data_IF_738252008371
#
_entry.id   IF_738252008371
#
_cell.length_a   1.000
_cell.length_b   1.000
_cell.length_c   1.000
_cell.angle_alpha   90.00
_cell.angle_beta   90.00
_cell.angle_gamma   90.00
#
_symmetry.space_group_name_H-M   'P 1'
#
loop_
_entity.id
_entity.type
_entity.pdbx_description
1 polymer ?
#
# COMPACT_ATOMS: atom_id res chain seq x y z
N UNK A 1 -6.13 -13.46 7.16
CA UNK A 1 -7.01 -11.98 7.55
C UNK A 1 -5.98 -11.46 6.33
N UNK A 2 -7.44 -10.42 5.98
CA UNK A 2 -6.85 -8.99 4.62
C UNK A 2 -6.38 -8.02 5.39
N UNK A 3 -5.34 -8.57 4.74
CA UNK A 3 -4.11 -6.78 5.28
C UNK A 3 -4.75 -5.82 4.40
N UNK A 4 -4.25 -4.40 4.89
CA UNK A 4 -4.35 -3.27 4.52
C UNK A 4 -3.76 -2.71 3.47
N UNK A 5 -3.87 -3.00 2.38
CA UNK A 5 -3.44 -2.32 0.89
C UNK A 5 -2.99 -0.72 0.94
N UNK A 6 -1.57 -0.59 0.56
CA UNK A 6 -1.46 0.77 0.53
C UNK A 6 -1.54 1.12 -1.02
N UNK A 7 -2.68 2.23 -1.51
CA UNK A 7 -1.82 2.32 -2.86
C UNK A 7 -1.55 4.05 -2.53
N UNK A 8 -0.81 4.30 -3.90
CA UNK A 8 0.30 5.57 -4.10
C UNK A 8 0.21 5.87 -5.46
N UNK A 9 0.80 6.99 -5.62
CA UNK A 9 0.90 7.84 -6.98
C UNK A 9 0.22 8.98 -7.64
N UNK A 10 -0.30 8.81 -8.52
CA UNK A 10 -0.67 10.04 -9.64
C UNK A 10 -2.05 9.99 -10.01
N UNK A 11 -3.28 10.78 -9.78
CA UNK A 11 -4.77 10.82 -10.11
C UNK A 11 -5.00 12.53 -11.14
N UNK A 12 -5.28 11.85 -12.22
CA UNK A 12 -5.71 13.37 -12.96
C UNK A 12 -7.21 12.79 -13.34
N UNK A 13 -7.74 14.35 -13.02
CA UNK A 13 -8.91 14.61 -12.73
C UNK A 13 -9.72 15.02 -14.02
N UNK A 14 -10.49 14.48 -15.00
CA UNK A 14 -10.73 15.28 -16.21
C UNK A 14 -12.48 14.91 -16.28
N UNK A 15 -12.67 15.96 -17.02
CA UNK A 15 -14.57 16.15 -17.29
C UNK A 15 -14.47 15.95 -19.30
N UNK A 16 -15.25 15.33 -19.54
CA UNK A 16 -16.36 14.97 -20.68
C UNK A 16 -17.19 16.36 -20.38
N UNK A 17 -17.38 17.25 -21.02
CA UNK A 17 -17.81 18.44 -21.39
C UNK A 17 -17.69 19.74 -20.72
N UNK A 18 -18.94 20.44 -20.19
CA UNK A 18 -18.47 21.99 -20.06
C UNK A 18 -19.43 22.25 -18.48
N UNK A 19 -20.13 21.05 -18.45
CA UNK A 19 -20.59 21.58 -17.12
C UNK A 19 -20.63 20.98 -15.72
N UNK A 20 -19.18 20.50 -16.07
CA UNK A 20 -18.70 20.03 -14.29
C UNK A 20 -18.09 21.35 -13.94
N UNK A 21 -18.22 21.83 -12.39
CA UNK A 21 -17.51 22.72 -11.82
C UNK A 21 -16.51 22.47 -11.14
N UNK A 22 -15.32 22.98 -10.80
CA UNK A 22 -14.61 22.93 -9.66
C UNK A 22 -15.49 22.67 -8.24
N UNK A 23 -16.29 23.55 -8.32
CA UNK A 23 -16.80 23.42 -6.81
C UNK A 23 -17.68 21.90 -6.59
N UNK A 24 -18.53 21.64 -7.41
CA UNK A 24 -19.19 20.50 -7.68
C UNK A 24 -17.98 19.43 -7.25
N UNK A 25 -16.76 19.71 -8.16
CA UNK A 25 -15.41 18.54 -7.70
C UNK A 25 -15.17 18.61 -6.21
N UNK A 26 -15.10 20.15 -5.52
CA UNK A 26 -14.93 19.99 -4.26
C UNK A 26 -15.79 19.00 -3.30
N UNK A 27 -17.30 19.76 -3.52
CA UNK A 27 -18.22 18.77 -3.08
C UNK A 27 -18.19 17.20 -3.11
N UNK A 28 -18.27 16.57 -4.07
CA UNK A 28 -18.07 15.46 -4.23
C UNK A 28 -16.86 14.65 -3.27
N UNK A 29 -15.61 15.16 -3.57
CA UNK A 29 -14.32 15.15 -3.20
C UNK A 29 -14.44 14.99 -1.76
N UNK A 30 -15.15 16.09 -1.01
CA UNK A 30 -15.58 15.96 0.48
C UNK A 30 -16.45 14.57 1.02
N UNK A 31 -17.23 14.42 0.15
CA UNK A 31 -18.27 12.77 0.32
C UNK A 31 -17.66 11.63 0.31
N UNK A 32 -16.19 11.45 -0.62
CA UNK A 32 -15.74 10.43 -0.84
C UNK A 32 -14.28 10.63 0.17
N UNK A 33 -14.33 11.56 0.51
CA UNK A 33 -12.71 11.14 1.31
C UNK A 33 -13.27 11.37 2.81
N UNK A 34 -14.68 10.77 3.27
CA UNK A 34 -14.81 10.61 4.79
C UNK A 34 -14.94 9.22 5.00
N UNK A 35 -14.66 7.81 4.24
CA UNK A 35 -15.12 7.10 4.35
C UNK A 35 -14.16 5.85 4.26
N UNK A 36 -13.99 4.78 4.97
CA UNK A 36 -13.07 3.81 5.44
C UNK A 36 -12.50 2.35 4.02
N UNK A 37 -13.08 3.22 2.97
CA UNK A 37 -12.66 2.18 2.03
C UNK A 37 -11.70 2.82 1.04
N UNK A 38 -10.34 3.53 1.26
CA UNK A 38 -10.06 4.11 0.40
C UNK A 38 -9.91 5.93 0.33
N UNK A 39 -9.98 6.27 1.47
CA UNK A 39 -9.65 7.59 1.64
C UNK A 39 -8.73 8.20 0.66
N UNK A 40 -8.55 8.94 -0.68
CA UNK A 40 -7.92 8.97 -1.49
C UNK A 40 -7.70 11.01 -0.61
N UNK A 41 -6.40 10.22 -0.13
CA UNK A 41 -6.18 11.66 0.39
C UNK A 41 -4.93 12.37 -0.75
N UNK A 42 -5.43 13.55 -1.61
CA UNK A 42 -5.12 14.23 -2.08
C UNK A 42 -3.99 15.46 -1.59
N UNK A 43 -3.03 15.38 -1.78
CA UNK A 43 -1.89 16.47 -1.08
C UNK A 43 -2.30 17.81 -1.69
N UNK A 44 -2.06 17.59 -2.83
CA UNK A 44 -2.53 19.52 -3.96
C UNK A 44 -4.13 19.90 -3.54
N UNK A 45 -4.27 20.90 -4.05
CA UNK A 45 -5.53 21.77 -4.50
C UNK A 45 -5.94 20.84 -5.80
N UNK A 46 -7.23 20.66 -5.46
CA UNK A 46 -8.09 20.30 -6.76
C UNK A 46 -8.04 20.88 -7.64
N UNK A 47 -7.85 20.41 -9.02
CA UNK A 47 -8.03 20.83 -9.80
C UNK A 47 -7.71 19.32 -11.35
N UNK A 48 -8.83 20.73 -12.10
CA UNK A 48 -9.00 19.35 -13.53
C UNK A 48 -7.37 19.62 -14.53
N UNK A 49 -7.47 18.41 -14.93
CA UNK A 49 -6.47 18.15 -15.98
C UNK A 49 -5.06 18.07 -15.46
N UNK A 50 -4.85 18.29 -14.00
CA UNK A 50 -3.57 18.50 -13.31
C UNK A 50 -2.90 17.29 -12.66
N UNK A 51 -1.89 16.19 -12.73
CA UNK A 51 -1.92 15.34 -11.72
C UNK A 51 -1.39 15.84 -10.68
N UNK A 52 -2.56 15.03 -9.96
CA UNK A 52 -2.54 15.04 -8.46
C UNK A 52 -1.69 14.16 -7.36
N UNK A 53 -0.89 14.22 -6.46
CA UNK A 53 -0.52 13.13 -5.71
C UNK A 53 -1.73 12.61 -4.91
N UNK A 54 -1.97 11.19 -4.45
CA UNK A 54 -2.92 10.41 -4.07
C UNK A 54 -2.44 9.21 -2.99
N UNK A 55 -2.43 9.56 -1.86
CA UNK A 55 -2.59 8.20 -0.74
C UNK A 55 -3.82 7.58 -0.80
N UNK A 56 -4.01 6.32 -0.42
CA UNK A 56 -5.10 5.45 -0.15
C UNK A 56 -4.81 4.22 0.10
N UNK A 57 -5.74 4.49 1.21
CA UNK A 57 -5.77 2.69 2.15
C UNK A 57 -6.92 2.31 2.21
N UNK A 58 -6.47 0.79 2.09
CA UNK A 58 -8.17 -0.10 1.91
C UNK A 58 -7.59 -1.76 2.16
N UNK A 59 -8.90 -2.46 2.71
CA UNK A 59 -8.82 -3.60 2.90
C UNK A 59 -8.97 -4.97 1.72
N UNK A 60 -8.41 -4.19 0.28
CA UNK A 60 -8.76 -4.86 -0.99
C UNK A 60 -7.25 -3.74 -2.13
N UNK A 61 -7.13 -4.60 -2.86
CA UNK A 61 -6.14 -4.29 -4.12
C UNK A 61 -7.14 -2.52 -4.46
N UNK A 62 -6.04 -1.86 -5.14
CA UNK A 62 -6.37 -0.62 -5.27
C UNK A 62 -8.06 -0.57 -6.80
N UNK A 63 -7.28 -1.27 -7.44
CA UNK A 63 -8.55 -1.83 -8.43
C UNK A 63 -9.74 -2.39 -8.12
N UNK A 64 -9.56 -3.06 -6.95
CA UNK A 64 -10.78 -3.75 -6.56
C UNK A 64 -11.77 -2.52 -5.43
N UNK A 65 -10.94 -2.13 -5.11
CA UNK A 65 -11.75 -0.71 -4.22
C UNK A 65 -12.38 0.31 -4.82
N UNK A 66 -11.94 0.09 -6.54
CA UNK A 66 -12.57 1.17 -7.47
C UNK A 66 -13.35 0.95 -8.22
N UNK A 67 -13.83 -0.48 -7.83
CA UNK A 67 -15.21 -0.81 -9.09
C UNK A 67 -16.44 -0.17 -8.26
N UNK A 68 -16.79 -0.06 -7.20
CA UNK A 68 -17.60 0.12 -6.44
C UNK A 68 -17.49 1.99 -5.95
N UNK A 69 -16.44 2.26 -6.62
CA UNK A 69 -16.30 3.97 -5.47
C UNK A 69 -17.14 4.79 -5.93
N UNK A 70 -18.04 5.07 -6.90
CA UNK A 70 -19.35 6.13 -6.42
C UNK A 70 -20.06 5.29 -5.82
N UNK A 71 -20.40 4.62 -5.70
CA UNK A 71 -21.36 3.14 -5.23
C UNK A 71 -21.45 3.12 -3.79
N UNK A 72 -20.07 3.05 -3.30
CA UNK A 72 -19.98 3.20 -1.84
C UNK A 72 -20.14 4.27 -1.21
N UNK A 73 -20.89 5.23 -1.64
CA UNK A 73 -21.06 6.60 -0.80
C UNK A 73 -22.52 7.02 -1.24
N UNK A 74 -22.50 7.47 0.11
CA UNK A 74 -24.51 8.37 0.56
C UNK A 74 -24.23 9.46 -0.64
N UNK A 75 -24.48 9.54 -1.52
CA UNK A 75 -24.78 11.12 -2.36
C UNK A 75 -25.92 11.79 -2.33
N UNK A 76 -26.84 11.08 -1.38
CA UNK A 76 -28.30 11.86 -0.93
C UNK A 76 -28.28 13.76 -0.73
N UNK A 77 -27.12 13.96 -0.88
CA UNK A 77 -27.04 15.84 -0.48
C UNK A 77 -26.60 16.42 -2.08
N UNK A 78 -26.84 14.92 -3.15
CA UNK A 78 -26.47 15.85 -4.13
C UNK A 78 -28.02 16.17 -4.90
N UNK A 79 -28.40 16.69 -5.78
CA UNK A 79 -29.71 17.23 -6.98
C UNK A 79 -29.20 15.97 -7.87
N UNK A 80 -30.26 15.64 -8.72
CA UNK A 80 -30.34 14.60 -9.60
C UNK A 80 -29.32 15.56 -10.76
N UNK A 81 -29.61 17.07 -11.16
CA UNK A 81 -28.69 17.41 -12.02
C UNK A 81 -27.64 17.68 -11.32
N UNK A 82 -27.10 17.82 -10.64
CA UNK A 82 -25.40 17.70 -10.05
C UNK A 82 -24.53 16.33 -10.13
N UNK A 83 -25.66 14.92 -9.97
CA UNK A 83 -25.45 13.68 -10.04
C UNK A 83 -24.83 13.65 -11.79
N UNK A 84 -25.66 14.09 -12.44
CA UNK A 84 -25.84 14.30 -14.05
C UNK A 84 -24.66 14.84 -14.52
N UNK A 85 -24.62 16.12 -13.67
CA UNK A 85 -22.87 17.12 -14.09
C UNK A 85 -21.83 16.53 -13.73
N UNK A 86 -21.77 15.05 -12.79
CA UNK A 86 -21.02 14.92 -12.15
C UNK A 86 -20.45 13.41 -13.26
N UNK A 87 -21.02 13.13 -13.40
CA UNK A 87 -21.63 12.19 -14.78
C UNK A 87 -20.75 12.51 -16.17
N UNK A 88 -19.77 11.79 -16.26
CA UNK A 88 -18.65 12.40 -17.33
C UNK A 88 -17.37 12.77 -16.79
N UNK A 89 -17.23 12.45 -15.29
CA UNK A 89 -15.82 12.50 -14.56
C UNK A 89 -15.08 11.54 -15.03
N UNK A 90 -14.03 11.78 -15.60
CA UNK A 90 -13.01 10.56 -15.52
C UNK A 90 -11.80 10.96 -14.68
N UNK A 91 -11.49 10.06 -13.86
CA UNK A 91 -10.19 9.87 -12.98
C UNK A 91 -9.10 8.63 -13.69
N UNK A 92 -8.37 9.57 -14.12
CA UNK A 92 -6.74 8.68 -14.03
C UNK A 92 -5.68 8.40 -13.61
N UNK A 93 -5.91 7.00 -12.54
CA UNK A 93 -4.94 6.87 -12.03
C UNK A 93 -3.35 6.54 -11.90
N UNK A 94 -2.52 6.82 -11.99
CA UNK A 94 -0.92 6.09 -12.25
C UNK A 94 -0.50 5.34 -10.54
N UNK A 95 -0.59 4.29 -10.22
CA UNK A 95 -0.30 4.03 -9.17
C UNK A 95 0.40 2.96 -8.55
N UNK A 96 1.09 2.41 -7.72
CA UNK A 96 1.80 2.01 -6.92
C UNK A 96 0.63 0.86 -5.62
N UNK A 97 0.22 -0.11 -5.56
CA UNK A 97 -0.32 -0.86 -4.79
C UNK A 97 0.60 -1.75 -4.09
N UNK A 98 0.25 -1.34 -2.83
CA UNK A 98 1.18 -2.89 -2.10
C UNK A 98 0.21 -2.75 -0.32
N UNK A 99 0.37 -4.95 -0.45
CA UNK A 99 -0.12 -4.79 0.95
C UNK A 99 0.82 -5.70 1.79
N UNK A 100 1.21 -5.01 2.64
CA UNK A 100 2.24 -5.92 3.40
C UNK A 100 1.67 -7.26 3.88
N UNK A 101 2.95 -8.58 4.13
CA UNK A 101 2.49 -9.54 4.55
C UNK A 101 1.50 -10.75 3.29
N UNK A 102 1.16 -10.01 2.08
CA UNK A 102 0.40 -10.29 1.33
C UNK A 102 1.13 -10.45 -0.53
N UNK A 103 0.65 -11.24 -1.16
CA UNK A 103 1.50 -11.68 -2.57
C UNK A 103 1.62 -10.64 -3.31
N UNK A 104 0.68 -9.07 -3.21
CA UNK A 104 0.32 -7.66 -3.55
C UNK A 104 1.10 -7.28 -3.40
N UNK A 105 2.22 -7.04 -5.13
CA UNK A 105 3.01 -5.43 -4.82
C UNK A 105 2.48 -5.23 -6.22
N UNK A 106 2.08 -4.27 -6.89
CA UNK A 106 2.10 -3.77 -8.18
C UNK A 106 2.06 -2.11 -8.51
N UNK A 107 2.43 -1.88 -9.75
CA UNK A 107 2.22 -0.71 -10.71
C UNK A 107 1.47 -0.89 -11.30
N UNK A 108 0.57 0.27 -12.07
CA UNK A 108 -0.72 -0.09 -12.72
C UNK A 108 -0.97 1.40 -13.53
N UNK A 109 -1.92 1.27 -14.30
CA UNK A 109 -3.12 2.60 -14.23
C UNK A 109 -4.24 1.92 -14.83
N UNK A 110 -5.15 2.62 -13.96
CA UNK A 110 -6.82 2.21 -14.41
C UNK A 110 -7.59 3.92 -14.52
N UNK A 111 -8.65 3.98 -15.28
CA UNK A 111 -9.04 4.80 -15.82
C UNK A 111 -10.54 4.67 -15.38
N UNK A 112 -11.11 4.96 -14.13
CA UNK A 112 -12.43 5.28 -14.10
C UNK A 112 -13.06 6.28 -14.57
N UNK A 113 -14.73 6.03 -14.79
CA UNK A 113 -15.58 7.34 -15.36
C UNK A 113 -16.92 6.71 -14.17
N UNK A 114 -17.29 8.14 -13.70
CA UNK A 114 -18.50 8.25 -13.32
C UNK A 114 -19.85 8.09 -14.37
N UNK A 115 -20.45 7.41 -14.11
CA UNK A 115 -21.86 6.90 -15.39
C UNK A 115 -23.22 7.67 -14.07
N UNK A 116 -23.87 8.55 -14.61
CA UNK A 116 -25.11 8.52 -13.82
C UNK A 116 -25.79 7.28 -14.79
N UNK A 117 -26.92 6.74 -13.98
CA UNK A 117 -27.56 5.17 -14.89
C UNK A 117 -28.67 4.85 -14.04
N UNK A 118 -29.94 4.88 -13.70
CA UNK A 118 -30.54 4.13 -13.14
C UNK A 118 -30.98 5.29 -11.80
N UNK A 119 -31.21 6.55 -12.03
CA UNK A 119 -30.98 7.58 -10.91
C UNK A 119 -29.51 7.65 -9.68
N UNK A 120 -28.36 6.70 -9.86
CA UNK A 120 -27.16 6.22 -9.38
C UNK A 120 -26.11 6.76 -10.19
N UNK A 121 -24.74 7.33 -9.08
CA UNK A 121 -23.89 7.62 -9.75
C UNK A 121 -23.00 6.56 -9.69
N UNK A 122 -22.45 5.88 -10.22
CA UNK A 122 -21.89 3.84 -10.91
C UNK A 122 -20.35 4.61 -11.26
N UNK A 123 -19.63 3.58 -10.55
CA UNK A 123 -18.37 3.53 -11.31
C UNK A 123 -18.04 2.55 -12.67
N UNK A 124 -17.85 3.13 -13.78
CA UNK A 124 -16.93 2.48 -15.07
C UNK A 124 -15.59 2.64 -15.19
N UNK A 125 -15.01 1.28 -14.99
CA UNK A 125 -14.23 0.99 -15.76
C UNK A 125 -13.36 0.80 -17.04
N UNK A 126 -12.92 2.29 -17.21
CA UNK A 126 -12.80 2.73 -19.36
C UNK A 126 -11.53 1.29 -19.34
N UNK A 127 -10.44 1.54 -18.58
CA UNK A 127 -8.96 0.80 -18.37
C UNK A 127 -8.46 0.52 -17.45
N UNK A 128 -7.94 -0.62 -17.46
CA UNK A 128 -7.06 -1.01 -16.10
C UNK A 128 -5.46 -1.91 -17.37
N UNK A 129 -4.78 -1.46 -16.33
CA UNK A 129 -3.35 -2.37 -16.73
C UNK A 129 -2.78 -2.38 -15.16
N UNK A 130 -2.33 -3.54 -14.70
CA UNK A 130 -1.70 -3.99 -13.93
C UNK A 130 -0.16 -4.86 -14.11
N UNK A 131 0.78 -4.28 -13.43
CA UNK A 131 2.04 -5.50 -13.72
C UNK A 131 2.43 -5.51 -12.45
N UNK A 132 2.41 -6.42 -11.88
CA UNK A 132 3.21 -7.24 -10.49
C UNK A 132 4.80 -6.66 -10.35
N UNK A 133 5.32 -6.02 -9.60
CA UNK A 133 6.37 -6.09 -9.10
C UNK A 133 6.56 -7.10 -8.16
N UNK A 134 8.41 -7.79 -8.12
CA UNK A 134 8.53 -8.84 -6.97
C UNK A 134 9.00 -7.98 -6.02
N UNK A 135 8.20 -8.75 -5.03
CA UNK A 135 8.47 -8.25 -3.48
C UNK A 135 9.98 -8.78 -3.07
N UNK A 136 10.75 -7.04 -3.08
CA UNK A 136 11.98 -7.60 -2.66
C UNK A 136 12.25 -6.45 -2.60
N UNK A 137 13.24 -5.95 -1.18
CA UNK A 137 13.82 -5.19 -0.49
C UNK A 137 14.29 -4.09 -1.72
N UNK A 138 14.73 -4.37 -2.73
CA UNK A 138 15.25 -3.34 -3.45
C UNK A 138 14.04 -2.42 -3.90
N UNK A 139 12.85 -3.38 -4.18
CA UNK A 139 11.76 -3.08 -5.17
C UNK A 139 11.04 -2.05 -3.58
N UNK A 140 10.98 -2.28 -2.69
CA UNK A 140 10.34 -2.04 -1.69
C UNK A 140 11.21 -0.58 -1.61
N UNK A 141 12.37 -0.17 -1.32
CA UNK A 141 12.76 0.64 -1.38
C UNK A 141 12.84 1.66 -2.24
N UNK A 142 12.78 1.14 -3.98
CA UNK A 142 12.78 1.68 -4.89
C UNK A 142 11.31 2.55 -5.05
N UNK A 143 10.86 2.06 -4.21
CA UNK A 143 9.05 2.55 -4.05
C UNK A 143 9.08 3.52 -2.60
N UNK A 144 9.97 3.60 -1.88
CA UNK A 144 10.05 4.23 -0.76
C UNK A 144 9.10 3.43 0.56
N UNK A 145 8.72 2.75 0.26
CA UNK A 145 8.32 1.29 1.30
C UNK A 145 9.89 0.88 2.11
N UNK A 146 10.24 1.87 3.06
CA UNK A 146 11.09 0.91 3.48
C UNK A 146 11.21 0.54 4.82
N UNK A 147 10.04 0.91 5.46
CA UNK A 147 9.20 -0.52 6.79
C UNK A 147 9.55 -1.67 6.91
N UNK A 148 9.41 -2.01 5.52
CA UNK A 148 9.12 -3.44 4.60
C UNK A 148 9.97 -3.88 4.31
N UNK A 149 11.20 -3.14 3.58
CA UNK A 149 12.04 -3.29 3.13
C UNK A 149 13.16 -4.06 3.20
N UNK A 150 12.81 -5.79 3.30
CA UNK A 150 13.59 -6.38 4.27
C UNK A 150 13.96 -7.61 2.97
N UNK A 151 15.38 -7.84 2.61
CA UNK A 151 15.87 -9.02 1.90
C UNK A 151 16.44 -9.86 2.56
N UNK A 152 16.36 -10.64 3.32
CA UNK A 152 17.20 -11.90 4.73
C UNK A 152 18.47 -12.34 3.87
N UNK A 153 18.19 -12.71 1.99
CA UNK A 153 19.16 -12.96 1.29
C UNK A 153 19.85 -12.03 0.81
N UNK A 154 20.00 -10.55 1.14
CA UNK A 154 20.98 -10.14 0.50
C UNK A 154 22.02 -8.75 1.40
N UNK A 155 23.26 -8.59 0.98
CA UNK A 155 23.75 -7.63 1.87
C UNK A 155 22.73 -6.54 2.22
N UNK A 156 22.25 -5.68 1.34
CA UNK A 156 21.04 -5.02 1.56
C UNK A 156 20.28 -5.06 2.42
N UNK A 157 19.44 -6.16 2.75
CA UNK A 157 18.63 -6.39 3.22
C UNK A 157 19.31 -6.77 4.61
N UNK A 158 20.11 -7.74 5.22
CA UNK A 158 20.97 -7.56 6.38
C UNK A 158 21.24 -6.49 6.85
N UNK A 159 21.85 -5.30 6.64
CA UNK A 159 22.38 -3.69 6.77
C UNK A 159 20.78 -3.58 7.12
N UNK A 160 19.56 -3.81 6.82
CA UNK A 160 18.44 -2.97 7.10
C UNK A 160 17.55 -4.16 8.42
N UNK A 161 18.05 -5.38 8.50
CA UNK A 161 17.84 -6.38 9.30
C UNK A 161 18.08 -5.42 10.63
N UNK A 162 19.62 -5.68 10.82
CA UNK A 162 20.55 -5.11 11.87
C UNK A 162 19.81 -3.50 11.97
N UNK A 163 19.52 -2.88 11.34
CA UNK A 163 19.19 -1.11 12.00
C UNK A 163 17.61 -1.41 12.60
N UNK A 164 16.88 -2.27 12.18
CA UNK A 164 15.73 -2.61 12.68
C UNK A 164 15.81 -2.74 13.94
N UNK A 165 16.81 -4.49 14.15
CA UNK A 165 16.95 -4.93 15.62
C UNK A 165 17.59 -4.02 16.39
N UNK A 166 18.24 -3.11 15.89
CA UNK A 166 18.99 -2.33 16.72
C UNK A 166 18.04 -1.04 17.60
N UNK A 167 17.20 -0.35 16.71
CA UNK A 167 16.31 0.39 16.97
C UNK A 167 15.59 -0.34 17.90
N UNK A 168 15.07 -1.81 17.96
CA UNK A 168 13.71 -2.15 19.22
C UNK A 168 14.85 -2.88 19.78
N UNK A 169 16.09 -3.01 19.95
CA UNK A 169 16.49 -4.34 20.93
C UNK A 169 16.41 -3.69 22.86
N UNK A 170 16.43 -2.81 22.77
CA UNK A 170 16.28 -1.72 24.16
C UNK A 170 14.60 -1.47 24.59
N UNK A 171 13.40 -2.24 23.39
CA UNK A 171 12.13 -2.47 24.01
C UNK A 171 11.83 -3.91 24.10
N UNK A 172 13.20 -4.77 23.92
CA UNK A 172 12.39 -6.16 24.33
C UNK A 172 12.61 -6.28 25.76
N UNK A 173 11.77 -6.81 26.93
CA UNK A 173 11.59 -7.47 28.08
C UNK A 173 12.34 -8.96 28.21
N UNK A 174 11.90 -9.29 27.30
CA UNK A 174 13.06 -10.99 27.47
C UNK A 174 14.80 -10.72 27.23
N UNK A 175 15.45 -10.96 28.10
CA UNK A 175 17.01 -11.26 28.29
C UNK A 175 17.66 -11.97 27.34
N UNK A 176 16.79 -12.99 27.06
CA UNK A 176 17.28 -13.87 25.89
C UNK A 176 16.87 -13.70 24.64
N UNK A 177 15.83 -13.02 24.58
CA UNK A 177 15.83 -11.83 23.17
C UNK A 177 16.57 -11.43 22.85
N UNK A 178 17.31 -10.41 23.74
CA UNK A 178 18.06 -9.41 23.83
C UNK A 178 19.67 -9.92 23.54
N UNK A 179 19.99 -11.14 24.54
CA UNK A 179 21.36 -12.01 24.06
C UNK A 179 21.32 -11.76 22.61
N UNK A 180 20.30 -13.00 22.26
CA UNK A 180 19.76 -13.11 20.59
C UNK A 180 20.43 -12.25 20.06
N UNK A 181 19.67 -10.92 20.06
CA UNK A 181 19.55 -9.60 19.16
C UNK A 181 21.03 -9.29 19.02
N UNK A 182 21.54 -9.15 20.15
CA UNK A 182 22.93 -8.69 19.97
C UNK A 182 24.26 -9.69 19.31
N UNK A 183 23.89 -10.77 19.34
CA UNK A 183 24.14 -11.84 18.42
C UNK A 183 24.30 -11.46 17.07
N UNK A 184 23.19 -11.82 16.71
CA UNK A 184 22.35 -11.27 15.58
C UNK A 184 23.30 -9.88 14.77
N UNK A 185 23.77 -8.88 15.99
CA UNK A 185 24.13 -7.65 15.58
C UNK A 185 25.40 -7.73 15.52
N UNK A 186 26.30 -8.44 15.47
CA UNK A 186 27.59 -8.89 15.71
C UNK A 186 28.23 -9.52 14.92
N UNK A 187 27.30 -10.59 14.85
CA UNK A 187 27.65 -11.89 12.65
C UNK A 187 27.99 -10.84 11.58
N UNK A 188 28.29 -11.35 10.64
CA UNK A 188 28.87 -10.71 9.30
C UNK A 188 27.94 -10.82 8.92
N UNK A 189 27.61 -9.80 7.91
CA UNK A 189 26.46 -10.37 6.98
C UNK A 189 26.20 -11.24 5.89
N UNK A 190 27.19 -12.22 5.48
CA UNK A 190 27.91 -13.48 5.57
C UNK A 190 26.91 -14.53 6.36
N UNK A 191 27.63 -14.40 7.51
CA UNK A 191 26.88 -15.21 8.20
C UNK A 191 25.49 -15.48 8.75
N UNK A 192 25.44 -14.02 8.48
CA UNK A 192 23.59 -13.68 8.66
C UNK A 192 22.88 -14.21 7.55
N UNK A 193 23.10 -14.38 6.34
CA UNK A 193 22.69 -14.36 5.38
C UNK A 193 22.78 -16.69 5.10
N UNK A 194 23.81 -16.84 4.98
CA UNK A 194 23.94 -18.53 5.51
C UNK A 194 23.17 -18.90 6.81
N UNK A 195 22.95 -18.06 7.82
CA UNK A 195 22.05 -18.52 8.66
C UNK A 195 20.87 -18.28 8.29
N UNK A 196 19.86 -17.25 7.81
CA UNK A 196 18.92 -17.17 7.49
C UNK A 196 18.34 -18.40 6.29
N UNK A 197 19.27 -18.92 5.28
CA UNK A 197 19.41 -19.88 3.98
C UNK A 197 19.50 -21.11 5.31
N UNK A 198 20.14 -21.40 5.46
CA UNK A 198 20.40 -22.61 6.79
C UNK A 198 18.35 -23.21 7.60
N UNK A 199 17.89 -22.14 7.94
CA UNK A 199 16.80 -22.30 8.78
C UNK A 199 15.51 -21.85 7.93
N UNK A 200 15.64 -22.05 6.39
CA UNK A 200 14.44 -22.37 4.99
C UNK A 200 13.92 -20.89 5.87
N UNK A 201 14.14 -19.71 6.03
CA UNK A 201 13.89 -18.70 6.10
C UNK A 201 13.45 -17.88 4.59
N UNK A 202 12.07 -17.29 4.08
CA UNK A 202 11.46 -17.20 2.74
C UNK A 202 11.59 -15.74 2.79
N UNK A 203 11.75 -15.49 1.49
CA UNK A 203 11.71 -13.82 1.20
C UNK A 203 10.19 -13.11 1.56
N UNK A 204 9.41 -14.01 1.71
CA UNK A 204 8.10 -13.83 1.52
C UNK A 204 7.27 -13.61 2.93
N UNK A 205 8.05 -14.19 4.30
CA UNK A 205 7.07 -14.35 5.09
C UNK A 205 7.19 -12.85 5.79
N UNK A 206 6.71 -11.93 4.99
CA UNK A 206 6.17 -10.44 5.51
C UNK A 206 5.87 -10.06 6.27
N UNK A 207 5.34 -10.94 7.01
CA UNK A 207 4.49 -10.72 8.40
C UNK A 207 5.02 -10.86 9.29
N UNK A 208 6.65 -11.68 9.46
CA UNK A 208 6.89 -12.20 10.20
C UNK A 208 8.19 -10.87 11.18
N UNK A 209 7.91 -10.29 12.01
CA UNK A 209 8.10 -9.28 12.62
C UNK A 209 9.75 -9.56 13.22
N UNK A 210 10.76 -8.86 13.54
CA UNK A 210 12.00 -8.89 13.82
C UNK A 210 11.78 -10.13 14.99
N UNK A 211 11.17 -9.98 15.79
CA UNK A 211 10.42 -10.83 16.96
C UNK A 211 11.07 -12.55 16.34
N UNK A 212 9.94 -12.98 15.44
CA UNK A 212 9.77 -14.27 14.87
C UNK A 212 11.19 -14.66 14.40
N UNK A 213 11.91 -13.25 13.68
CA UNK A 213 13.68 -14.12 13.22
C UNK A 213 14.45 -14.48 14.46
N UNK A 214 14.03 -13.84 15.32
CA UNK A 214 14.76 -13.70 17.09
C UNK A 214 14.19 -14.92 17.59
N UNK A 215 13.02 -15.35 17.05
CA UNK A 215 12.23 -16.20 18.27
C UNK A 215 12.89 -17.73 17.53
N UNK A 216 13.03 -17.84 16.05
CA UNK A 216 13.46 -18.86 14.98
C UNK A 216 14.93 -19.28 15.66
N UNK A 217 15.56 -18.54 16.15
CA UNK A 217 17.09 -18.53 16.46
C UNK A 217 17.08 -19.19 18.06
N UNK A 218 15.82 -18.95 18.63
CA UNK A 218 15.93 -19.32 20.18
C UNK A 218 15.58 -21.05 20.04
N UNK A 219 14.97 -21.43 19.16
CA UNK A 219 14.98 -22.88 18.43
C UNK A 219 15.84 -23.67 18.33
N UNK A 220 16.64 -22.62 16.97
CA UNK A 220 18.02 -23.44 17.04
C UNK A 220 19.16 -23.42 17.39
N UNK A 221 18.90 -22.20 18.09
CA UNK A 221 20.30 -23.00 19.22
C UNK A 221 19.97 -23.16 20.74
N UNK A 222 18.63 -23.86 20.72
CA UNK A 222 18.70 -24.28 22.04
C UNK A 222 19.01 -26.23 21.73
N UNK A 223 18.42 -26.51 20.80
CA UNK A 223 18.55 -27.68 19.92
C UNK A 223 20.21 -28.08 19.84
N UNK A 224 21.39 -26.76 20.07
CA UNK A 224 22.76 -27.59 20.09
C UNK A 224 23.35 -26.75 21.63
N UNK A 225 22.53 -26.85 22.66
CA UNK A 225 22.94 -26.73 24.01
C UNK A 225 22.64 -27.82 24.50
#
# INVERSE_FOLDING_TARGET
MANLSEACGKVTIKKEGNKMSLQLLKKIFKEIGTYYYGNLLISDELEFDVALNFVTFGRWSFTYTLEDYFEGFDLNNFSKQELENISGLIFDFDYTDYEPGCELFEEGNIVIKAVFKNDKLKTEIIKEKSYPIDISAKNLEDYFICDDAFDTFTEYGVNNFKKVLKDEIDLYEDKKLVEMSKKLLEMSTKEIIEFFNHNEMVACDNCEDVSWVVENVLDSVTVES
#
